data_IF_138005963778
#
_entry.id   IF_138005963778
#
_cell.length_a   1.000
_cell.length_b   1.000
_cell.length_c   1.000
_cell.angle_alpha   90.00
_cell.angle_beta   90.00
_cell.angle_gamma   90.00
#
_symmetry.space_group_name_H-M   'P 1'
#
loop_
_entity.id
_entity.type
_entity.pdbx_description
1 polymer ?
#
# COMPACT_ATOMS: atom_id res chain seq x y z
N UNK A 1 24.63 23.12 -7.00
CA UNK A 1 24.79 21.87 -5.81
C UNK A 1 23.75 21.91 -5.25
N UNK A 2 23.46 20.32 -4.57
CA UNK A 2 21.98 19.90 -4.17
C UNK A 2 22.36 20.07 -2.53
N UNK A 3 21.90 21.10 -1.69
CA UNK A 3 21.95 21.19 -0.38
C UNK A 3 21.28 20.21 0.32
N UNK A 4 21.46 20.29 1.56
CA UNK A 4 20.70 19.54 2.54
C UNK A 4 19.08 19.05 2.83
N UNK A 5 18.93 19.41 1.43
CA UNK A 5 17.06 19.46 1.37
C UNK A 5 16.15 18.65 0.05
N UNK A 6 16.95 18.12 -0.58
CA UNK A 6 16.72 17.35 -1.47
C UNK A 6 15.25 16.00 -0.97
N UNK A 7 15.19 15.57 0.01
CA UNK A 7 14.30 14.76 0.94
C UNK A 7 13.31 15.35 1.05
N UNK A 8 12.05 14.29 0.42
CA UNK A 8 10.51 14.60 1.10
C UNK A 8 10.39 13.10 1.11
N UNK A 9 9.11 13.00 2.15
CA UNK A 9 8.69 11.69 2.47
C UNK A 9 7.27 12.05 3.07
N UNK A 10 6.34 11.65 1.44
CA UNK A 10 5.41 12.19 1.55
C UNK A 10 4.36 11.09 2.46
N UNK A 11 3.76 11.33 2.96
CA UNK A 11 2.33 10.45 3.78
C UNK A 11 1.09 10.73 3.58
N UNK A 12 0.39 10.14 2.54
CA UNK A 12 -0.94 10.24 2.01
C UNK A 12 -2.07 9.87 3.29
N UNK A 13 -3.06 10.30 3.22
CA UNK A 13 -4.23 10.03 3.96
C UNK A 13 -3.93 10.42 5.36
N UNK A 14 -4.99 9.49 6.25
CA UNK A 14 -4.92 9.34 7.68
C UNK A 14 -3.24 9.77 8.41
N UNK A 15 -3.26 10.74 9.31
CA UNK A 15 -1.98 10.81 9.95
C UNK A 15 -1.95 9.75 10.88
N UNK A 16 -3.41 9.05 11.37
CA UNK A 16 -3.05 8.16 12.54
C UNK A 16 -2.42 6.78 12.45
N UNK A 17 -1.73 5.62 11.45
CA UNK A 17 -1.51 5.11 11.60
C UNK A 17 0.09 5.14 11.59
N UNK A 18 0.25 6.45 11.42
CA UNK A 18 1.88 6.85 10.74
C UNK A 18 2.28 7.68 11.48
N UNK A 19 1.95 8.38 12.69
CA UNK A 19 1.86 9.20 13.91
C UNK A 19 3.40 8.75 14.05
N UNK A 20 3.15 8.04 14.42
CA UNK A 20 4.86 7.47 15.62
C UNK A 20 6.64 7.75 13.95
N UNK A 21 5.95 7.38 13.14
CA UNK A 21 6.37 7.58 11.84
C UNK A 21 7.28 9.02 11.39
N UNK A 22 6.00 9.94 10.99
CA UNK A 22 5.74 11.34 11.55
C UNK A 22 6.79 11.57 12.45
N UNK A 23 6.43 11.26 13.56
CA UNK A 23 7.30 12.45 14.60
C UNK A 23 8.73 11.31 14.82
N UNK A 24 9.23 10.84 14.63
CA UNK A 24 10.51 10.48 14.64
C UNK A 24 11.27 10.57 13.03
N UNK A 25 10.49 10.55 12.29
CA UNK A 25 11.11 11.46 10.88
C UNK A 25 11.36 12.75 11.07
N UNK A 26 10.38 13.23 12.72
CA UNK A 26 11.11 15.06 11.89
C UNK A 26 12.10 15.07 12.65
N UNK A 27 12.28 13.91 13.43
CA UNK A 27 13.38 14.25 14.73
C UNK A 27 14.64 14.22 13.89
N UNK A 28 14.42 13.28 13.26
CA UNK A 28 15.79 12.83 12.30
C UNK A 28 15.88 13.79 11.06
N UNK A 29 15.34 14.04 10.69
CA UNK A 29 15.19 14.73 9.15
C UNK A 29 14.08 15.92 9.35
N UNK A 30 14.23 16.74 10.01
CA UNK A 30 13.63 18.15 10.49
C UNK A 30 13.01 18.85 8.57
N UNK A 31 11.41 18.71 8.79
CA UNK A 31 10.57 19.29 7.57
C UNK A 31 10.87 18.45 6.46
N UNK A 32 11.54 16.86 6.47
CA UNK A 32 11.97 16.51 5.27
C UNK A 32 10.12 15.15 5.69
N UNK A 33 9.69 14.98 6.71
CA UNK A 33 8.58 14.02 6.76
C UNK A 33 6.64 15.36 6.57
N UNK A 34 6.42 14.75 5.42
CA UNK A 34 5.22 15.77 4.96
C UNK A 34 4.25 15.23 4.59
N UNK A 35 3.08 15.22 5.60
CA UNK A 35 1.47 14.75 5.52
C UNK A 35 0.21 15.44 4.79
N UNK A 36 0.50 14.54 3.72
CA UNK A 36 -0.80 15.63 2.82
C UNK A 36 -2.23 14.96 3.39
N UNK A 37 -3.02 15.70 3.40
CA UNK A 37 -4.67 15.55 4.18
C UNK A 37 -5.65 15.38 2.96
N UNK A 38 -5.22 16.14 1.87
CA UNK A 38 -6.62 16.24 0.91
C UNK A 38 -5.69 15.86 -0.44
N UNK A 39 -5.99 15.76 -1.71
CA UNK A 39 -5.76 15.42 -2.91
C UNK A 39 -5.36 16.88 -3.69
N UNK A 40 -6.39 17.53 -3.32
CA UNK A 40 -5.95 19.09 -4.08
C UNK A 40 -4.99 19.98 -3.41
N UNK A 41 -3.87 19.57 -2.37
CA UNK A 41 -2.79 19.70 -1.89
C UNK A 41 -1.72 18.95 -2.73
N UNK A 42 -2.00 18.10 -3.62
CA UNK A 42 -0.90 17.19 -4.47
C UNK A 42 -1.08 17.45 -5.79
N UNK A 43 -0.18 17.44 -6.55
CA UNK A 43 -0.77 17.18 -8.22
C UNK A 43 -0.01 16.05 -8.90
N UNK A 44 -0.07 15.63 -10.20
CA UNK A 44 1.02 14.72 -10.74
C UNK A 44 1.13 15.43 -11.99
N UNK A 45 2.41 15.22 -12.03
CA UNK A 45 3.09 15.67 -13.22
C UNK A 45 3.99 14.65 -13.88
N UNK A 46 4.27 14.55 -15.58
CA UNK A 46 5.22 13.43 -16.18
C UNK A 46 5.87 13.64 -16.00
N UNK A 47 6.76 12.42 -15.35
CA UNK A 47 8.11 12.00 -14.95
C UNK A 47 8.97 12.68 -15.88
N UNK A 48 9.97 13.55 -15.53
CA UNK A 48 11.23 13.96 -16.49
C UNK A 48 11.93 12.74 -16.40
N UNK A 49 12.55 12.25 -15.61
CA UNK A 49 13.31 10.54 -15.92
C UNK A 49 12.98 9.65 -15.84
N UNK A 50 12.30 9.46 -15.96
CA UNK A 50 11.08 7.98 -15.88
C UNK A 50 9.70 8.10 -17.46
N UNK A 51 9.82 7.59 -18.26
CA UNK A 51 8.38 7.58 -19.44
C UNK A 51 7.70 6.72 -18.83
N UNK A 52 6.54 7.17 -18.98
CA UNK A 52 5.00 6.87 -18.58
C UNK A 52 4.90 6.53 -16.48
N UNK A 53 5.96 7.04 -16.03
CA UNK A 53 5.55 7.56 -14.80
C UNK A 53 5.44 8.76 -14.28
N UNK A 54 4.96 8.99 -12.79
CA UNK A 54 4.50 10.47 -12.95
C UNK A 54 5.70 10.95 -11.53
N UNK A 55 5.60 11.99 -11.62
CA UNK A 55 6.04 12.56 -10.39
C UNK A 55 5.05 13.53 -9.90
N UNK A 56 5.46 13.14 -8.22
CA UNK A 56 4.08 13.87 -6.80
C UNK A 56 4.81 15.20 -6.46
N UNK A 57 4.29 16.26 -6.44
CA UNK A 57 4.29 17.42 -6.56
C UNK A 57 3.14 18.04 -5.24
N UNK A 58 3.66 18.58 -4.37
CA UNK A 58 3.29 18.61 -3.37
C UNK A 58 2.99 20.77 -3.56
N UNK A 59 1.92 21.22 -3.18
CA UNK A 59 1.58 22.81 -2.82
C UNK A 59 1.62 22.79 -1.68
N UNK A 60 0.82 22.14 -0.71
CA UNK A 60 0.68 22.27 0.39
C UNK A 60 0.94 20.57 1.84
N UNK A 61 1.25 20.56 2.79
CA UNK A 61 1.46 19.56 3.60
C UNK A 61 1.56 20.24 4.91
N UNK A 62 1.64 18.96 6.00
CA UNK A 62 1.69 19.27 7.38
C UNK A 62 3.32 18.63 7.69
N UNK A 63 3.98 19.63 7.92
CA UNK A 63 5.45 19.67 8.14
C UNK A 63 5.81 18.91 9.16
N UNK A 64 6.46 17.77 9.68
CA UNK A 64 6.88 17.76 11.31
C UNK A 64 8.28 18.15 11.41
N UNK A 65 8.66 18.37 12.54
CA UNK A 65 9.97 18.89 13.22
C UNK A 65 10.54 18.01 14.64
N UNK A 66 11.61 18.60 14.57
CA UNK A 66 12.39 18.17 15.80
C UNK A 66 11.23 18.42 17.17
N UNK A 67 11.15 17.43 18.54
CA UNK A 67 10.74 17.79 19.43
C UNK A 67 8.56 17.78 19.68
N UNK A 68 8.57 17.39 18.06
CA UNK A 68 6.85 16.92 17.66
C UNK A 68 6.80 18.42 17.38
N UNK A 69 7.00 19.09 16.85
CA UNK A 69 6.66 20.26 16.18
C UNK A 69 6.01 20.10 14.93
N UNK A 70 5.11 20.50 14.34
CA UNK A 70 4.54 20.50 12.96
C UNK A 70 3.71 21.44 12.82
N UNK A 71 3.93 21.68 11.21
CA UNK A 71 3.12 23.45 10.59
C UNK A 71 2.70 22.87 9.47
N UNK A 72 1.93 23.42 9.61
CA UNK A 72 1.01 23.75 7.59
C UNK A 72 1.74 24.55 7.15
N UNK A 73 2.41 24.01 6.39
CA UNK A 73 3.30 24.54 4.93
C UNK A 73 2.78 24.86 4.02
N UNK A 74 3.22 25.69 2.70
CA UNK A 74 2.15 26.19 1.60
C UNK A 74 3.99 25.97 0.57
N UNK A 75 4.11 24.91 0.08
CA UNK A 75 4.84 25.32 -1.15
C UNK A 75 5.08 26.11 -2.31
N UNK A 76 5.94 26.84 -2.76
CA UNK A 76 6.29 27.77 -4.14
C UNK A 76 7.92 27.83 -4.17
N UNK A 77 8.37 27.02 -5.20
CA UNK A 77 7.76 26.13 -5.93
C UNK A 77 7.01 24.87 -5.13
N UNK A 78 6.09 24.39 -5.87
CA UNK A 78 5.42 22.61 -5.36
C UNK A 78 7.19 22.06 -4.84
N UNK A 79 6.62 21.31 -3.87
CA UNK A 79 7.69 20.44 -3.14
C UNK A 79 7.73 18.97 -3.87
N UNK A 80 9.01 18.51 -4.54
CA UNK A 80 8.37 17.07 -5.29
C UNK A 80 8.96 15.88 -3.80
N UNK A 81 7.51 14.69 -4.01
CA UNK A 81 8.40 13.83 -3.51
C UNK A 81 9.18 12.98 -3.84
N UNK A 82 9.98 11.95 -2.86
CA UNK A 82 10.87 11.42 -3.35
C UNK A 82 10.86 10.09 -2.65
N UNK A 83 9.82 9.70 -1.99
CA UNK A 83 9.28 8.44 -1.27
C UNK A 83 7.54 8.89 -0.90
N UNK A 84 6.58 7.56 -1.14
CA UNK A 84 5.60 8.00 -0.98
C UNK A 84 4.66 6.91 -0.07
N UNK A 85 4.12 7.14 1.01
CA UNK A 85 3.41 5.74 1.45
C UNK A 85 2.01 6.39 2.16
N UNK A 86 0.83 5.20 2.38
CA UNK A 86 -0.10 6.17 2.94
C UNK A 86 -0.95 4.57 3.58
N UNK A 87 -2.35 5.40 3.41
CA UNK A 87 -3.21 4.10 4.15
C UNK A 87 -3.98 4.23 3.01
N UNK A 88 -3.48 2.63 2.44
CA UNK A 88 -4.72 2.01 1.39
C UNK A 88 -5.41 1.01 2.17
N UNK A 89 -7.09 1.84 2.18
CA UNK A 89 -7.70 1.42 2.95
C UNK A 89 -8.60 -0.11 2.29
N UNK A 90 -8.36 -0.88 3.31
CA UNK A 90 -9.47 -2.27 3.21
C UNK A 90 -10.52 -1.85 2.04
N UNK A 91 -10.80 -2.79 1.20
CA UNK A 91 -12.01 -2.93 0.48
C UNK A 91 -12.38 -1.72 -0.65
N UNK A 92 -11.71 -0.69 -0.70
CA UNK A 92 -11.87 0.17 -2.16
C UNK A 92 -10.64 -0.57 -3.14
N UNK A 93 -11.18 -0.93 -3.76
CA UNK A 93 -10.55 -1.41 -5.27
C UNK A 93 -9.40 -0.55 -6.12
N UNK A 94 -9.73 0.32 -5.91
CA UNK A 94 -8.57 1.84 -6.52
C UNK A 94 -8.07 2.94 -5.41
N UNK A 95 -8.75 2.19 -4.07
CA UNK A 95 -7.48 3.05 -2.60
C UNK A 95 -7.76 4.34 -2.38
N UNK A 96 -9.14 4.72 -3.19
CA UNK A 96 -9.81 6.20 -3.47
C UNK A 96 -8.37 6.81 -3.95
N UNK A 97 -8.66 8.44 -3.39
CA UNK A 97 -7.53 9.36 -3.97
C UNK A 97 -6.01 8.79 -3.25
N UNK A 98 -5.83 8.38 -2.32
CA UNK A 98 -4.47 7.97 -1.95
C UNK A 98 -4.18 6.64 -2.95
N UNK A 99 -4.78 5.86 -3.28
CA UNK A 99 -3.94 5.07 -4.60
C UNK A 99 -3.53 5.61 -5.66
N UNK A 100 -4.94 6.49 -6.01
CA UNK A 100 -4.83 6.76 -7.14
C UNK A 100 -3.47 8.14 -7.11
N UNK A 101 -2.72 8.36 -6.53
CA UNK A 101 -2.02 9.68 -6.27
C UNK A 101 -0.70 8.51 -6.18
N UNK A 102 -0.63 7.64 -5.61
CA UNK A 102 0.73 6.60 -5.25
C UNK A 102 0.56 5.84 -6.83
N UNK A 103 -0.39 5.99 -7.30
CA UNK A 103 0.06 4.91 -8.80
C UNK A 103 1.09 5.15 -9.63
N UNK A 104 1.94 4.20 -9.76
CA UNK A 104 2.81 4.57 -11.31
C UNK A 104 3.99 5.94 -10.84
N UNK A 105 3.99 5.92 -9.48
CA UNK A 105 5.19 7.07 -9.06
C UNK A 105 6.38 6.60 -9.30
N UNK A 106 7.42 7.58 -10.09
CA UNK A 106 8.55 7.49 -10.67
C UNK A 106 9.84 7.81 -9.18
N UNK A 107 9.15 7.92 -8.21
CA UNK A 107 9.74 7.11 -6.74
C UNK A 107 9.33 5.88 -5.52
N UNK A 108 10.40 5.67 -4.72
CA UNK A 108 9.74 4.44 -4.07
C UNK A 108 8.54 4.52 -3.38
N UNK A 109 7.76 4.02 -3.42
CA UNK A 109 6.62 3.17 -2.47
C UNK A 109 6.52 2.93 -1.14
N UNK A 110 6.00 3.13 -0.01
CA UNK A 110 5.73 2.22 0.86
C UNK A 110 5.13 0.84 0.80
N UNK A 111 4.18 1.25 -0.37
CA UNK A 111 2.57 0.30 -0.34
C UNK A 111 2.50 0.26 -1.51
N UNK A 112 1.41 -0.24 -2.14
CA UNK A 112 0.48 0.12 -3.07
C UNK A 112 -1.04 -0.98 -2.79
N UNK A 113 -1.95 -0.38 -3.25
CA UNK A 113 -3.57 -0.89 -3.63
C UNK A 113 -3.30 -1.97 -3.58
N UNK A 114 -2.61 -2.77 -4.65
CA UNK A 114 -2.78 -4.42 -5.30
C UNK A 114 -1.86 -5.09 -3.71
N UNK A 115 -0.84 -4.31 -2.89
CA UNK A 115 -0.07 -5.25 -2.36
C UNK A 115 -1.22 -5.25 -0.79
N UNK A 116 -1.86 -4.11 -0.68
CA UNK A 116 -2.84 -4.15 0.71
C UNK A 116 -3.82 -5.45 0.54
N UNK A 117 -4.40 -5.33 -0.67
CA UNK A 117 -5.78 -6.12 -0.85
C UNK A 117 -5.17 -7.86 -0.94
N UNK A 118 -3.94 -7.72 -1.50
CA UNK A 118 -3.64 -9.16 -1.29
C UNK A 118 -3.04 -10.25 -0.42
N UNK A 119 -2.47 -8.88 0.96
CA UNK A 119 -2.32 -9.18 2.37
C UNK A 119 -3.86 -9.44 2.97
N UNK A 120 -4.75 -8.78 2.93
CA UNK A 120 -5.88 -9.03 3.90
C UNK A 120 -6.75 -10.05 3.21
N UNK A 121 -6.01 -11.02 2.11
CA UNK A 121 -7.04 -11.96 1.28
C UNK A 121 -5.68 -13.46 2.34
N UNK A 122 -6.62 -13.17 3.03
CA UNK A 122 -6.06 -14.48 4.61
C UNK A 122 -5.92 -15.76 3.07
N UNK A 123 -6.62 -15.83 2.14
CA UNK A 123 -6.43 -17.47 1.65
C UNK A 123 -5.09 -17.53 0.87
N UNK A 124 -5.06 -16.50 0.31
CA UNK A 124 -3.98 -16.15 -1.31
C UNK A 124 -2.86 -15.89 -0.41
N UNK A 125 -2.95 -14.77 0.74
CA UNK A 125 -1.69 -14.87 2.17
C UNK A 125 -0.72 -16.33 2.23
N UNK A 126 -1.90 -16.74 2.83
CA UNK A 126 -1.36 -18.31 3.23
C UNK A 126 -0.94 -19.38 2.14
N UNK A 127 -1.68 -19.17 0.90
CA UNK A 127 -1.37 -19.79 -0.27
C UNK A 127 0.28 -19.59 -0.79
N UNK A 128 0.63 -18.04 -0.64
CA UNK A 128 1.68 -17.64 -1.34
C UNK A 128 2.82 -17.99 0.14
N UNK A 129 2.29 -17.85 1.36
CA UNK A 129 3.74 -18.17 2.09
C UNK A 129 4.31 -20.10 1.82
N UNK A 130 2.89 -20.45 1.97
CA UNK A 130 3.61 -22.09 1.96
C UNK A 130 3.48 -22.72 0.55
N UNK A 131 2.81 -22.09 -0.38
CA UNK A 131 3.81 -22.39 -1.88
C UNK A 131 4.56 -21.77 -2.46
N UNK A 132 5.52 -20.50 -2.22
CA UNK A 132 6.18 -19.89 -2.61
C UNK A 132 7.09 -19.53 -1.67
N UNK A 133 6.99 -19.77 -0.49
CA UNK A 133 8.09 -19.48 0.74
C UNK A 133 8.37 -20.02 1.07
N UNK A 134 7.26 -21.74 0.88
CA UNK A 134 8.07 -22.93 2.18
C UNK A 134 7.83 -22.70 3.25
N UNK A 135 6.90 -21.65 3.76
CA UNK A 135 7.04 -21.31 5.26
C UNK A 135 5.73 -22.01 5.92
N UNK A 136 5.85 -22.48 7.09
CA UNK A 136 4.40 -23.31 8.35
C UNK A 136 3.84 -22.28 7.61
N UNK A 137 2.09 -23.04 7.55
CA UNK A 137 0.72 -22.23 7.53
C UNK A 137 0.03 -22.97 8.71
N UNK A 138 -1.29 -21.99 9.25
CA UNK A 138 -2.23 -22.58 9.78
C UNK A 138 -2.58 -23.85 9.09
N UNK A 139 -3.02 -24.98 9.28
CA UNK A 139 -3.99 -25.89 8.67
C UNK A 139 -5.59 -25.07 8.08
N UNK A 140 -5.40 -24.87 6.61
CA UNK A 140 -6.32 -24.51 5.83
C UNK A 140 -7.55 -24.99 5.00
N UNK A 141 -8.36 -25.22 5.58
CA UNK A 141 -9.41 -25.94 4.15
C UNK A 141 -10.51 -24.81 4.16
N UNK A 142 -10.34 -24.31 2.66
CA UNK A 142 -11.13 -23.36 1.88
C UNK A 142 -12.11 -23.50 0.70
N UNK A 143 -13.02 -23.11 0.73
CA UNK A 143 -13.80 -23.13 -0.54
C UNK A 143 -14.09 -21.89 -1.28
N UNK A 144 -13.96 -22.60 -2.19
CA UNK A 144 -13.85 -21.32 -3.46
C UNK A 144 -14.97 -21.37 -5.00
N UNK A 145 -15.32 -20.10 -5.25
CA UNK A 145 -16.27 -20.79 -6.03
C UNK A 145 -15.32 -20.51 -7.54
N UNK A 146 -15.49 -21.38 -8.56
CA UNK A 146 -14.47 -21.60 -9.81
C UNK A 146 -14.24 -20.02 -10.61
N UNK A 147 -15.16 -19.19 -9.82
CA UNK A 147 -15.33 -17.69 -10.94
C UNK A 147 -13.83 -16.98 -10.04
N UNK A 148 -13.49 -17.12 -9.07
CA UNK A 148 -12.37 -16.49 -8.55
C UNK A 148 -10.65 -17.14 -9.26
N UNK A 149 -10.19 -16.12 -10.08
CA UNK A 149 -9.32 -16.28 -10.51
C UNK A 149 -7.38 -15.95 -10.02
N UNK A 150 -7.72 -15.49 -8.81
CA UNK A 150 -7.07 -15.27 -8.17
C UNK A 150 -5.96 -16.14 -7.46
N UNK A 151 -5.84 -17.14 -7.51
CA UNK A 151 -5.29 -18.29 -7.14
C UNK A 151 -4.72 -19.12 -7.91
N UNK A 152 -3.26 -18.99 -8.29
CA UNK A 152 -2.57 -19.73 -9.15
C UNK A 152 -3.11 -21.27 -9.30
N UNK A 153 -3.14 -21.93 -10.12
CA UNK A 153 -3.57 -23.38 -9.90
C UNK A 153 -2.33 -24.41 -9.76
N UNK A 154 -0.85 -23.62 -9.79
CA UNK A 154 0.10 -24.31 -8.91
C UNK A 154 1.12 -23.62 -8.41
N UNK A 155 1.62 -23.62 -7.77
CA UNK A 155 2.09 -25.11 -7.21
C UNK A 155 0.98 -25.43 -5.78
N UNK A 156 1.13 -26.68 -5.30
CA UNK A 156 -0.01 -27.17 -4.15
C UNK A 156 0.57 -26.61 -3.35
N UNK A 157 -0.02 -25.82 -2.07
CA UNK A 157 0.10 -25.39 -0.97
C UNK A 157 0.35 -25.92 -0.04
N UNK A 158 1.27 -26.57 0.95
CA UNK A 158 1.04 -27.34 1.91
C UNK A 158 0.47 -27.16 3.04
N UNK A 159 -0.46 -27.86 3.53
CA UNK A 159 -1.42 -27.41 5.08
C UNK A 159 -2.52 -26.10 3.99
N UNK A 160 -2.66 -26.10 2.67
CA UNK A 160 -4.03 -25.30 2.43
C UNK A 160 -3.99 -26.17 1.11
N UNK A 161 -5.60 -26.87 1.89
CA UNK A 161 -6.66 -27.61 1.04
C UNK A 161 -7.77 -26.94 0.76
N UNK A 162 -7.59 -26.45 -0.65
CA UNK A 162 -8.87 -26.02 -1.61
C UNK A 162 -9.89 -26.80 -2.44
N UNK A 163 -11.32 -26.40 -2.09
CA UNK A 163 -12.36 -27.06 -2.32
C UNK A 163 -12.94 -26.02 -3.49
N UNK A 164 -12.76 -26.19 -4.76
CA UNK A 164 -13.74 -25.34 -5.97
C UNK A 164 -14.83 -25.85 -5.70
N UNK A 165 -15.67 -24.86 -5.77
CA UNK A 165 -17.38 -25.17 -5.38
C UNK A 165 -17.74 -24.15 -6.99
N UNK A 166 -18.75 -25.04 -7.47
CA UNK A 166 -19.63 -24.70 -9.28
C UNK A 166 -20.70 -23.53 -8.80
N UNK A 167 -21.32 -23.48 -7.35
CA UNK A 167 -22.06 -22.78 -7.22
C UNK A 167 -22.12 -22.78 -5.32
N UNK A 168 -22.42 -21.89 -5.30
CA UNK A 168 -22.70 -21.34 -4.03
C UNK A 168 -23.46 -22.02 -2.86
N UNK A 169 -24.43 -22.82 -3.72
CA UNK A 169 -25.45 -24.09 -2.56
C UNK A 169 -25.26 -25.55 -3.00
N UNK A 170 -25.51 -26.22 -2.17
CA UNK A 170 -26.72 -27.74 -2.45
C UNK A 170 -24.88 -28.37 -3.29
N UNK A 171 -23.96 -28.47 -2.17
CA UNK A 171 -22.28 -29.05 -2.58
C UNK A 171 -22.12 -29.68 -0.97
N UNK A 172 -22.94 -29.86 -0.05
CA UNK A 172 -22.82 -30.79 1.15
C UNK A 172 -21.40 -32.52 0.84
N UNK A 173 -21.89 -33.09 0.13
CA UNK A 173 -21.36 -34.14 -0.63
C UNK A 173 -19.67 -33.71 -1.00
N UNK A 174 -19.31 -32.52 -1.15
CA UNK A 174 -17.71 -32.12 -1.21
C UNK A 174 -17.02 -32.12 0.32
N UNK A 175 -18.03 -32.31 1.07
CA UNK A 175 -17.18 -31.73 2.31
C UNK A 175 -17.09 -33.62 2.93
N UNK A 176 -15.47 -33.99 3.00
CA UNK A 176 -15.53 -35.41 3.21
C UNK A 176 -14.60 -35.14 5.24
N UNK A 177 -15.17 -35.64 6.07
CA UNK A 177 -14.03 -36.02 6.95
C UNK A 177 -13.14 -37.07 6.64
N UNK A 178 -12.29 -35.82 7.74
CA UNK A 178 -11.13 -37.23 7.82
C UNK A 178 -10.78 -38.78 8.02
#
# INVERSE_FOLDING_TARGET
GFGPLDMTVCILGSPTPFLPVLLEGGTRCPGAMVLCLSPSWASRVPSESCPGAWSLLLSRGVSFKAGGHSALESFAPPRRANYVTGTFAPGDPEGGWVGELARELDCPTGGSVPLAHRLEDALVTRWVLAARAALPVPPTLAFVLESRGDLPAQPAAPGVRLVRLRDPQGQQSLVQEE
#
